data_IF_292278031272
#
_entry.id   IF_292278031272
#
_cell.length_a   1.000
_cell.length_b   1.000
_cell.length_c   1.000
_cell.angle_alpha   90.00
_cell.angle_beta   90.00
_cell.angle_gamma   90.00
#
_symmetry.space_group_name_H-M   'P 1'
#
loop_
_entity.id
_entity.type
_entity.pdbx_description
1 polymer ?
#
# COMPACT_ATOMS: atom_id res chain seq x y z
N UNK A 1 13.51 -0.82 -12.93
CA UNK A 1 12.96 -1.84 -12.15
C UNK A 1 14.17 -2.67 -12.40
N UNK A 2 14.45 -3.50 -11.09
CA UNK A 2 15.09 -4.83 -11.43
C UNK A 2 13.92 -6.01 -10.82
N UNK A 3 14.10 -6.96 -11.33
CA UNK A 3 13.54 -8.16 -11.27
C UNK A 3 13.82 -9.45 -10.76
N UNK A 4 14.53 -9.18 -9.35
CA UNK A 4 14.81 -10.52 -8.51
C UNK A 4 13.92 -11.68 -8.01
N UNK A 5 14.65 -12.63 -8.43
CA UNK A 5 13.91 -14.20 -7.51
C UNK A 5 13.85 -14.14 -6.30
N UNK A 6 12.19 -13.23 -5.68
CA UNK A 6 12.41 -13.40 -4.30
C UNK A 6 11.70 -14.65 -3.62
N UNK A 7 11.66 -15.35 -3.00
CA UNK A 7 11.53 -16.41 -2.49
C UNK A 7 11.01 -17.50 -3.80
N UNK A 8 9.62 -17.89 -3.98
CA UNK A 8 9.43 -18.63 -5.31
C UNK A 8 8.39 -17.90 -5.85
N UNK A 9 8.96 -16.39 -6.07
CA UNK A 9 7.90 -14.93 -6.72
C UNK A 9 8.75 -14.18 -7.62
N UNK A 10 9.01 -14.06 -8.79
CA UNK A 10 9.56 -12.94 -9.20
C UNK A 10 9.34 -11.22 -9.14
N UNK A 11 9.66 -10.90 -8.02
CA UNK A 11 9.43 -9.86 -7.34
C UNK A 11 10.25 -8.37 -8.01
N UNK A 12 9.69 -7.75 -9.07
CA UNK A 12 10.17 -6.06 -9.09
C UNK A 12 10.33 -5.19 -8.03
N UNK A 13 11.22 -5.01 -8.36
CA UNK A 13 11.63 -3.39 -7.70
C UNK A 13 12.42 -2.52 -7.58
N UNK A 14 12.81 -1.85 -6.82
CA UNK A 14 13.70 -0.25 -7.34
C UNK A 14 14.10 0.12 -5.98
N UNK A 15 15.32 0.58 -6.09
CA UNK A 15 16.45 1.06 -5.08
C UNK A 15 16.40 2.30 -5.05
N UNK A 16 16.09 3.22 -4.37
CA UNK A 16 16.50 4.69 -4.74
C UNK A 16 17.45 5.19 -3.24
N UNK A 17 17.73 6.74 -3.63
CA UNK A 17 18.32 7.31 -2.47
C UNK A 17 19.11 7.26 -1.87
N UNK A 18 19.81 6.85 -0.31
CA UNK A 18 20.60 6.87 0.23
C UNK A 18 21.11 5.29 0.47
N UNK A 19 22.14 4.90 -0.16
CA UNK A 19 22.23 3.36 0.05
C UNK A 19 22.67 2.95 1.66
N UNK A 20 23.07 4.10 2.28
CA UNK A 20 23.60 3.67 3.71
C UNK A 20 22.62 4.58 4.72
N UNK A 21 21.32 4.56 4.04
CA UNK A 21 20.36 5.88 4.82
C UNK A 21 19.68 4.44 5.27
N UNK A 22 19.19 5.17 6.72
CA UNK A 22 17.71 4.53 7.17
C UNK A 22 16.57 3.93 5.92
N UNK A 23 16.55 2.59 6.05
CA UNK A 23 15.32 1.84 5.43
C UNK A 23 14.02 2.64 5.01
N UNK A 24 13.50 2.77 4.08
CA UNK A 24 12.03 2.81 3.87
C UNK A 24 11.13 1.75 2.95
N UNK A 25 10.61 1.67 3.01
CA UNK A 25 9.66 0.78 1.85
C UNK A 25 8.27 1.26 1.53
N UNK A 26 7.95 1.51 0.52
CA UNK A 26 6.71 1.59 0.21
C UNK A 26 5.86 0.50 -0.80
N UNK A 27 4.93 0.30 -0.19
CA UNK A 27 3.86 -0.89 -0.46
C UNK A 27 2.35 -0.38 -1.34
N UNK A 28 2.23 -1.14 -2.71
CA UNK A 28 1.43 0.16 -3.44
C UNK A 28 0.12 -0.62 -2.67
N UNK A 29 -1.07 0.14 -3.66
CA UNK A 29 -2.49 0.44 -3.64
C UNK A 29 -2.91 -1.18 -4.44
N UNK A 30 -3.65 -1.55 -4.59
CA UNK A 30 -4.91 -2.85 -5.22
C UNK A 30 -4.50 -2.03 -6.24
N UNK A 31 -3.79 -2.78 -7.62
CA UNK A 31 -4.11 -2.43 -9.28
C UNK A 31 -3.22 -1.36 -9.16
N UNK A 32 -2.23 -0.70 -8.73
CA UNK A 32 -0.74 0.16 -9.05
C UNK A 32 0.11 -0.57 -8.76
N UNK A 33 1.38 0.33 -9.24
CA UNK A 33 2.62 -0.24 -9.44
C UNK A 33 3.70 0.97 -8.42
N UNK A 34 4.86 0.80 -8.58
CA UNK A 34 5.93 1.21 -7.70
C UNK A 34 5.89 3.07 -8.03
N UNK A 35 4.75 3.47 -9.47
CA UNK A 35 5.01 5.17 -9.62
C UNK A 35 3.71 5.64 -8.76
N UNK A 36 2.84 4.83 -7.89
CA UNK A 36 2.07 5.67 -7.01
C UNK A 36 2.98 6.20 -6.05
N UNK A 37 4.20 6.23 -5.92
CA UNK A 37 5.15 7.06 -4.78
C UNK A 37 5.74 7.88 -5.42
N UNK A 38 5.79 8.69 -6.88
CA UNK A 38 6.79 9.50 -7.30
C UNK A 38 6.50 10.32 -6.41
N UNK A 39 5.32 11.18 -5.70
CA UNK A 39 5.29 12.03 -5.37
C UNK A 39 6.19 12.28 -3.91
N UNK A 40 6.13 11.03 -3.48
CA UNK A 40 7.11 11.16 -2.20
C UNK A 40 8.71 10.48 -2.24
N UNK A 41 8.94 10.78 -3.65
CA UNK A 41 10.40 10.53 -4.02
C UNK A 41 10.92 11.57 -3.52
N UNK A 42 11.09 12.85 -4.24
CA UNK A 42 11.80 14.02 -3.36
C UNK A 42 11.80 14.55 -1.81
N UNK A 43 11.07 14.03 -1.26
CA UNK A 43 10.99 14.43 -0.03
C UNK A 43 11.84 13.50 0.95
N UNK A 44 11.85 11.96 0.13
CA UNK A 44 13.06 10.80 1.05
C UNK A 44 14.16 10.31 0.53
N UNK A 45 14.54 10.78 -1.06
CA UNK A 45 15.43 10.21 -1.20
C UNK A 45 17.17 10.55 -0.80
N UNK A 46 16.78 12.31 -0.06
CA UNK A 46 18.43 12.70 0.18
C UNK A 46 18.37 12.06 1.20
N UNK A 47 17.87 11.60 1.90
CA UNK A 47 17.84 10.99 3.31
C UNK A 47 17.91 9.63 3.57
N UNK A 48 16.84 8.48 3.30
CA UNK A 48 16.70 7.14 3.53
C UNK A 48 17.18 6.58 2.10
N UNK A 49 17.49 4.98 2.43
CA UNK A 49 17.13 3.96 1.24
C UNK A 49 16.12 3.64 1.17
N UNK A 50 15.45 4.00 -0.01
CA UNK A 50 13.88 3.68 -0.65
C UNK A 50 13.95 2.18 -1.41
N UNK A 51 13.11 1.77 -0.47
CA UNK A 51 12.34 0.21 -1.69
C UNK A 51 11.21 0.89 -1.97
N UNK A 52 10.52 0.43 -3.34
CA UNK A 52 9.78 0.82 -3.95
C UNK A 52 9.60 -0.62 -4.85
N UNK A 53 8.60 -1.85 -4.62
CA UNK A 53 8.82 -2.81 -4.87
C UNK A 53 6.77 -3.09 -5.33
N UNK A 54 6.88 -4.04 -6.32
CA UNK A 54 5.31 -4.70 -7.09
C UNK A 54 5.03 -5.60 -6.44
N UNK A 55 3.96 -5.65 -5.64
CA UNK A 55 3.40 -6.88 -5.56
C UNK A 55 2.75 -8.19 -6.29
N UNK A 56 2.96 -9.65 -5.95
CA UNK A 56 2.35 -10.66 -6.95
C UNK A 56 1.42 -10.27 -7.92
N UNK A 57 1.91 -10.19 -8.82
CA UNK A 57 1.16 -10.09 -10.12
C UNK A 57 0.87 -8.74 -10.38
N UNK A 58 1.17 -7.36 -9.63
CA UNK A 58 1.14 -6.02 -9.69
C UNK A 58 2.50 -5.28 -10.64
N UNK A 59 2.45 -4.64 -11.75
CA UNK A 59 3.53 -3.96 -12.35
C UNK A 59 4.33 -5.11 -13.41
N UNK A 60 5.26 -5.46 -12.61
CA UNK A 60 5.97 -6.39 -13.79
C UNK A 60 6.31 -7.42 -12.97
N UNK A 61 5.89 -7.48 -11.92
CA UNK A 61 5.95 -8.77 -11.11
C UNK A 61 5.59 -10.05 -11.27
N UNK A 62 5.97 -11.07 -11.35
CA UNK A 62 5.38 -12.57 -11.79
C UNK A 62 3.96 -12.53 -11.08
N UNK A 63 2.48 -12.93 -12.45
CA UNK A 63 1.84 -13.89 -11.45
C UNK A 63 1.40 -14.96 -10.51
N UNK A 64 0.33 -15.04 -9.56
CA UNK A 64 1.15 -15.94 -8.85
C UNK A 64 0.76 -17.46 -9.19
N UNK A 65 0.95 -18.00 -8.81
CA UNK A 65 1.55 -19.57 -9.45
C UNK A 65 0.93 -20.72 -7.40
N UNK A 66 -0.44 -19.93 -7.11
CA UNK A 66 -1.19 -20.27 -6.19
C UNK A 66 -2.07 -19.37 -5.75
N UNK A 67 -2.75 -19.63 -4.88
CA UNK A 67 -3.50 -19.48 -3.71
C UNK A 67 -2.57 -18.11 -3.33
N UNK A 68 -3.08 -16.97 -3.11
CA UNK A 68 -2.68 -15.39 -2.36
C UNK A 68 -3.15 -15.23 -1.10
N UNK A 69 -2.42 -15.04 0.14
CA UNK A 69 -3.04 -14.30 1.13
C UNK A 69 -2.17 -13.53 1.12
N UNK A 70 -3.17 -12.47 2.51
CA UNK A 70 -1.66 -11.11 3.21
C UNK A 70 -0.78 -11.80 3.76
N UNK A 71 -0.82 -12.79 4.72
CA UNK A 71 0.06 -13.94 4.90
C UNK A 71 1.43 -13.85 4.18
N UNK A 72 1.02 -14.56 2.83
CA UNK A 72 1.77 -14.49 1.70
C UNK A 72 2.63 -12.97 1.06
N UNK A 73 1.67 -12.49 0.90
CA UNK A 73 2.44 -10.88 -0.02
C UNK A 73 3.53 -10.35 1.69
N UNK A 74 2.94 -10.70 3.22
CA UNK A 74 4.06 -9.96 3.77
C UNK A 74 5.25 -11.28 3.91
N UNK A 75 4.83 -12.39 3.61
CA UNK A 75 6.58 -13.08 3.87
C UNK A 75 6.87 -12.85 2.36
N UNK A 76 6.07 -12.55 0.95
CA UNK A 76 7.48 -11.65 0.12
C UNK A 76 7.77 -11.00 0.10
N UNK A 77 7.18 -9.78 0.90
CA UNK A 77 8.02 -8.48 1.58
C UNK A 77 9.26 -8.97 2.08
N UNK A 78 9.09 -10.11 3.41
CA UNK A 78 10.26 -10.09 4.04
C UNK A 78 11.16 -10.78 3.11
N UNK A 79 10.95 -11.61 2.39
CA UNK A 79 11.88 -12.09 1.73
C UNK A 79 13.02 -11.18 0.69
N UNK A 80 12.25 -10.16 -0.16
CA UNK A 80 12.48 -8.99 -0.38
C UNK A 80 13.34 -8.02 0.20
N UNK A 81 13.30 -8.07 1.69
CA UNK A 81 13.68 -7.36 2.44
C UNK A 81 15.31 -8.19 2.78
N UNK A 82 15.21 -9.59 2.87
CA UNK A 82 16.53 -10.42 3.00
C UNK A 82 17.30 -10.05 1.82
N UNK A 83 16.53 -10.31 0.85
CA UNK A 83 17.31 -10.16 -0.79
C UNK A 83 18.27 -8.96 -0.66
N UNK A 84 17.62 -7.67 -0.10
CA UNK A 84 18.39 -6.57 -0.55
C UNK A 84 19.24 -6.03 0.57
N UNK A 85 19.41 -6.82 1.59
CA UNK A 85 20.67 -7.01 3.00
C UNK A 85 19.44 -5.85 4.03
N UNK A 86 18.11 -5.88 4.31
CA UNK A 86 17.47 -4.82 5.20
C UNK A 86 17.29 -5.55 6.73
N UNK A 87 17.31 -5.80 7.08
CA UNK A 87 16.94 -6.11 8.53
C UNK A 87 15.63 -5.44 9.31
N UNK A 88 15.57 -4.31 9.09
CA UNK A 88 14.69 -3.88 9.51
C UNK A 88 14.54 -2.36 9.29
N UNK A 89 12.84 -2.08 8.66
CA UNK A 89 12.39 -1.19 7.98
C UNK A 89 11.15 -0.32 8.47
N UNK A 90 10.96 0.89 7.90
CA UNK A 90 9.60 1.62 8.12
C UNK A 90 8.88 1.22 6.76
N UNK A 91 7.72 0.22 6.92
CA UNK A 91 6.59 0.12 6.05
C UNK A 91 5.56 0.79 5.74
N UNK A 92 5.81 1.86 4.53
CA UNK A 92 4.92 2.65 4.07
C UNK A 92 3.92 2.00 3.37
N UNK A 93 2.58 1.65 3.54
CA UNK A 93 1.46 1.19 2.46
C UNK A 93 0.48 1.79 2.33
N UNK A 94 0.10 2.11 1.33
CA UNK A 94 -1.51 2.52 1.00
C UNK A 94 -2.67 1.11 0.72
N UNK A 95 -3.75 1.37 1.35
CA UNK A 95 -4.73 0.26 0.78
C UNK A 95 -4.29 -0.81 0.92
N UNK A 96 -4.28 -1.80 0.18
CA UNK A 96 -3.64 -3.54 0.31
C UNK A 96 -2.11 -3.51 0.85
N UNK A 97 -1.52 -2.25 0.48
CA UNK A 97 -0.15 -2.65 0.77
C UNK A 97 -0.25 -1.77 2.61
N UNK A 98 -0.86 -1.18 3.08
CA UNK A 98 -1.47 -0.77 4.60
C UNK A 98 -1.74 -1.98 4.73
N UNK A 99 -2.64 -3.34 4.76
CA UNK A 99 -2.97 -4.44 5.42
C UNK A 99 -1.67 -4.90 4.94
N UNK A 100 -0.55 -5.24 4.38
CA UNK A 100 0.81 -6.41 4.24
C UNK A 100 1.36 -5.69 5.27
N UNK A 101 1.34 -3.91 5.30
CA UNK A 101 2.43 -3.43 6.70
C UNK A 101 1.64 -3.44 8.09
N UNK A 102 0.49 -3.92 8.16
CA UNK A 102 -0.47 -4.06 9.45
C UNK A 102 -0.10 -5.50 9.61
N UNK A 103 -0.14 -6.31 9.06
CA UNK A 103 0.38 -8.08 9.33
C UNK A 103 1.55 -8.26 9.69
N UNK A 104 2.89 -7.30 8.66
CA UNK A 104 4.24 -7.24 9.43
C UNK A 104 4.35 -6.73 10.87
N UNK A 105 3.55 -5.86 10.98
CA UNK A 105 3.51 -4.98 12.29
C UNK A 105 2.68 -5.73 13.58
N UNK A 106 2.00 -6.76 12.92
CA UNK A 106 1.45 -8.13 13.81
C UNK A 106 1.54 -8.92 14.26
N UNK A 107 2.79 -9.27 13.17
CA UNK A 107 3.09 -11.11 13.08
C UNK A 107 4.98 -11.01 12.82
N UNK A 108 5.53 -9.67 12.17
CA UNK A 108 7.40 -10.13 12.52
C UNK A 108 7.54 -8.29 12.61
N UNK A 109 7.14 -7.83 14.15
CA UNK A 109 7.21 -6.87 14.64
C UNK A 109 8.91 -6.06 14.68
N UNK A 110 9.89 -7.23 14.81
CA UNK A 110 11.45 -7.51 14.41
C UNK A 110 11.73 -6.71 13.38
N UNK A 111 10.89 -6.92 12.23
CA UNK A 111 11.04 -6.10 10.77
C UNK A 111 11.03 -4.87 10.46
N UNK A 112 10.34 -4.31 12.02
CA UNK A 112 9.78 -3.04 11.00
C UNK A 112 10.47 -1.91 13.18
N UNK A 113 10.95 -0.76 12.11
CA UNK A 113 11.16 0.09 12.76
C UNK A 113 10.08 1.17 12.99
N UNK A 114 9.15 0.83 12.20
CA UNK A 114 7.64 1.66 12.34
C UNK A 114 7.15 1.13 11.10
N UNK A 115 5.18 1.69 10.77
CA UNK A 115 4.67 1.37 10.24
C UNK A 115 3.70 2.69 9.33
N UNK A 116 3.48 2.72 7.98
CA UNK A 116 2.74 4.09 7.75
C UNK A 116 1.03 3.37 6.81
N UNK A 117 0.41 3.31 8.08
CA UNK A 117 -0.99 2.67 7.44
C UNK A 117 -1.42 3.74 6.76
N UNK A 118 -1.61 3.78 5.21
CA UNK A 118 -2.10 5.10 4.41
C UNK A 118 -3.84 4.30 4.03
N UNK A 119 -4.40 5.31 4.16
CA UNK A 119 -6.30 5.11 3.28
C UNK A 119 -6.30 3.14 3.45
N UNK A 120 -6.08 2.74 4.51
CA UNK A 120 -6.71 1.04 5.30
C UNK A 120 -7.08 0.92 5.83
N UNK A 121 -7.20 -0.17 6.14
CA UNK A 121 -8.10 -0.74 7.67
C UNK A 121 -7.96 -2.15 8.43
N UNK A 122 -8.01 -2.86 9.09
CA UNK A 122 -7.88 -4.08 9.83
C UNK A 122 -8.61 -4.86 8.67
N UNK A 123 -10.28 -4.67 8.17
CA UNK A 123 -10.82 -5.17 7.30
C UNK A 123 -10.94 -4.07 6.18
N UNK A 124 -10.90 -4.62 5.00
CA UNK A 124 -11.45 -4.03 4.22
C UNK A 124 -12.62 -4.63 3.11
N UNK A 125 -13.72 -3.48 2.78
CA UNK A 125 -14.67 -4.33 2.36
C UNK A 125 -15.76 -5.12 2.62
N UNK A 126 -16.39 -5.56 1.93
CA UNK A 126 -17.40 -7.03 2.10
C UNK A 126 -17.25 -8.13 1.63
N UNK A 127 -17.68 -9.05 1.90
CA UNK A 127 -17.73 -10.28 0.96
C UNK A 127 -17.89 -9.97 -0.54
N UNK A 128 -19.49 -9.56 -0.65
CA UNK A 128 -19.84 -8.97 -1.40
C UNK A 128 -19.65 -8.11 -2.51
N UNK A 129 -18.65 -7.25 -2.22
CA UNK A 129 -18.47 -5.98 -2.66
C UNK A 129 -17.00 -7.00 -3.31
N UNK A 130 -16.11 -7.86 -2.75
CA UNK A 130 -14.84 -8.49 -3.26
C UNK A 130 -15.34 -9.26 -4.56
N UNK A 131 -16.35 -10.14 -3.83
CA UNK A 131 -17.25 -10.77 -4.93
C UNK A 131 -17.85 -10.34 -6.41
N UNK A 132 -18.22 -9.26 -6.17
CA UNK A 132 -18.97 -8.40 -7.61
C UNK A 132 -17.51 -7.82 -8.31
N UNK A 133 -16.49 -7.44 -7.34
CA UNK A 133 -15.48 -6.91 -8.02
C UNK A 133 -14.54 -8.23 -8.72
N UNK A 134 -14.52 -9.49 -8.55
CA UNK A 134 -13.47 -10.32 -8.51
C UNK A 134 -14.34 -10.49 -10.35
N UNK A 135 -16.08 -10.90 -10.20
CA UNK A 135 -16.54 -11.41 -11.12
C UNK A 135 -16.33 -10.37 -12.36
N UNK A 136 -16.29 -9.48 -12.16
CA UNK A 136 -16.31 -7.92 -13.09
C UNK A 136 -14.98 -8.20 -13.46
N UNK A 137 -13.74 -8.67 -13.03
CA UNK A 137 -12.62 -8.85 -13.50
C UNK A 137 -12.24 -9.99 -14.34
N UNK A 138 -12.69 -11.32 -13.92
CA UNK A 138 -13.55 -12.51 -14.63
C UNK A 138 -13.95 -12.44 -15.99
N UNK A 139 -14.77 -11.38 -15.94
CA UNK A 139 -15.59 -11.11 -16.94
C UNK A 139 -14.77 -10.34 -18.41
N UNK A 140 -13.94 -9.43 -17.81
CA UNK A 140 -13.72 -8.55 -18.40
C UNK A 140 -12.38 -7.60 -18.70
N UNK A 141 -11.46 -8.40 -17.79
CA UNK A 141 -10.12 -8.11 -17.02
C UNK A 141 -10.25 -7.09 -16.17
N UNK A 142 -9.52 -6.33 -16.01
CA UNK A 142 -8.86 -5.28 -15.42
C UNK A 142 -9.27 -3.75 -15.80
N UNK A 143 -9.55 -3.94 -17.20
CA UNK A 143 -10.41 -2.51 -17.52
C UNK A 143 -11.36 -2.51 -17.19
N UNK A 144 -12.17 -3.58 -16.92
CA UNK A 144 -13.83 -3.54 -16.81
C UNK A 144 -13.94 -2.53 -14.96
N UNK A 145 -13.12 -2.89 -14.34
CA UNK A 145 -13.10 -1.82 -13.23
C UNK A 145 -12.44 -0.91 -12.85
N UNK A 146 -11.79 -0.46 -14.09
CA UNK A 146 -10.57 0.97 -14.00
C UNK A 146 -11.91 1.91 -13.84
N UNK A 147 -12.77 2.29 -14.34
CA UNK A 147 -13.57 3.90 -14.44
C UNK A 147 -14.12 3.64 -13.16
N UNK A 148 -14.80 2.65 -12.01
CA UNK A 148 -15.05 2.78 -10.78
C UNK A 148 -13.96 3.11 -9.66
N UNK A 149 -12.87 2.01 -10.07
CA UNK A 149 -11.70 2.88 -8.91
C UNK A 149 -11.26 3.99 -9.43
N UNK A 150 -11.26 4.04 -10.22
CA UNK A 150 -10.42 6.33 -10.27
C UNK A 150 -11.88 6.76 -9.64
N UNK A 151 -12.74 6.32 -9.32
CA UNK A 151 -13.77 7.24 -9.01
C UNK A 151 -13.98 7.08 -7.53
N UNK A 152 -13.20 5.97 -7.05
CA UNK A 152 -12.98 5.89 -5.93
C UNK A 152 -11.71 6.59 -5.54
N UNK A 153 -10.91 5.94 -6.06
CA UNK A 153 -9.42 6.62 -5.76
C UNK A 153 -9.46 8.22 -5.62
N UNK A 154 -9.41 9.53 -6.80
CA UNK A 154 -9.44 10.22 -7.05
C UNK A 154 -10.85 11.15 -7.02
N UNK A 155 -10.95 12.84 -5.99
CA UNK A 155 -11.84 13.32 -5.99
C UNK A 155 -11.95 13.92 -7.52
N UNK A 156 -13.32 14.20 -7.28
CA UNK A 156 -14.02 14.65 -9.05
C UNK A 156 -12.87 16.29 -9.26
N UNK A 157 -12.41 16.83 -8.29
CA UNK A 157 -11.70 17.80 -8.32
C UNK A 157 -10.22 17.62 -8.79
N UNK A 158 -9.63 16.35 -8.47
CA UNK A 158 -8.43 16.41 -8.53
C UNK A 158 -8.59 15.65 -9.90
N UNK A 159 -9.24 14.81 -10.48
CA UNK A 159 -9.24 14.43 -11.80
C UNK A 159 -8.96 15.77 -13.16
N UNK A 160 -10.18 16.39 -12.41
CA UNK A 160 -10.08 17.55 -13.80
C UNK A 160 -9.02 18.57 -13.49
N UNK A 161 -8.38 18.79 -12.09
CA UNK A 161 -7.44 19.40 -12.23
C UNK A 161 -6.15 18.65 -12.90
N UNK A 162 -5.58 17.57 -13.18
CA UNK A 162 -4.70 16.75 -12.93
C UNK A 162 -5.13 15.29 -14.05
N UNK A 163 -5.53 15.68 -15.26
CA UNK A 163 -5.87 14.50 -15.81
C UNK A 163 -4.40 13.08 -16.34
N UNK A 164 -3.35 14.23 -16.18
CA UNK A 164 -2.34 13.44 -16.36
C UNK A 164 -2.06 12.29 -15.88
N UNK A 165 -1.68 12.68 -14.04
CA UNK A 165 -1.67 11.50 -13.32
C UNK A 165 -3.19 10.76 -13.19
N UNK A 166 -4.31 11.44 -13.52
CA UNK A 166 -5.33 10.33 -13.36
C UNK A 166 -4.94 9.13 -14.18
N UNK A 167 -4.50 9.78 -15.63
CA UNK A 167 -4.69 8.94 -16.44
C UNK A 167 -3.38 7.66 -16.09
N UNK A 168 -2.24 8.42 -15.54
CA UNK A 168 -1.30 7.60 -14.88
C UNK A 168 -1.76 6.35 -14.48
N UNK A 169 -2.62 6.40 -13.32
CA UNK A 169 -3.58 5.71 -12.49
C UNK A 169 -4.01 4.67 -12.96
N UNK A 170 -4.98 5.30 -13.89
CA UNK A 170 -5.69 4.64 -14.69
C UNK A 170 -5.16 3.47 -15.74
N UNK A 171 -4.26 4.07 -16.39
CA UNK A 171 -3.10 3.16 -17.03
C UNK A 171 -2.40 1.70 -16.14
N UNK A 172 -2.22 2.08 -14.94
CA UNK A 172 -1.51 1.39 -13.98
C UNK A 172 -2.83 0.05 -13.53
N UNK A 173 -4.00 0.81 -13.54
CA UNK A 173 -4.72 -0.55 -12.85
C UNK A 173 -5.30 -1.38 -14.22
N UNK A 174 -5.53 -0.82 -15.71
CA UNK A 174 -5.76 -1.56 -17.14
C UNK A 174 -4.39 -2.56 -16.87
N UNK A 175 -3.03 -2.29 -16.83
CA UNK A 175 -2.34 -3.16 -17.06
C UNK A 175 -1.41 -4.11 -15.78
N UNK A 176 -2.72 -4.01 -14.53
CA UNK A 176 -2.27 -5.10 -13.72
C UNK A 176 -2.67 -6.64 -14.36
N UNK A 177 -1.85 -7.50 -13.86
CA UNK A 177 -2.36 -9.29 -14.47
C UNK A 177 -3.43 -9.05 -13.59
N UNK A 178 -5.02 -9.75 -14.61
CA UNK A 178 -6.27 -10.43 -14.31
C UNK A 178 -6.10 -11.13 -12.84
N UNK A 179 -5.07 -12.19 -13.06
CA UNK A 179 -5.27 -13.15 -11.98
C UNK A 179 -4.35 -12.26 -10.81
N UNK A 180 -3.37 -11.83 -10.95
CA UNK A 180 -2.69 -11.41 -9.56
C UNK A 180 -3.75 -10.50 -9.11
N UNK A 181 -4.60 -9.47 -9.83
CA UNK A 181 -5.97 -9.09 -9.12
C UNK A 181 -6.68 -9.06 -8.23
N UNK A 182 -7.38 -10.41 -9.26
CA UNK A 182 -8.06 -11.42 -8.61
C UNK A 182 -7.73 -12.25 -7.29
N UNK A 183 -6.17 -12.45 -7.24
CA UNK A 183 -6.12 -13.15 -6.52
C UNK A 183 -5.72 -11.80 -4.97
N UNK A 184 -5.02 -10.56 -4.91
CA UNK A 184 -5.07 -10.02 -4.54
C UNK A 184 -6.62 -9.34 -3.72
N UNK A 185 -7.20 -9.13 -4.53
CA UNK A 185 -9.46 -9.43 -4.07
C UNK A 185 -9.57 -10.58 -3.06
N UNK A 186 -8.80 -11.84 -3.62
CA UNK A 186 -9.23 -12.80 -2.55
C UNK A 186 -8.62 -12.74 -1.60
N UNK A 187 -7.55 -12.16 -1.23
CA UNK A 187 -6.55 -12.29 0.04
C UNK A 187 -7.60 -11.18 1.03
N UNK A 188 -7.84 -9.64 0.26
CA UNK A 188 -7.68 -8.58 1.14
C UNK A 188 -9.82 -9.42 1.71
N UNK A 189 -10.59 -10.36 0.88
CA UNK A 189 -12.00 -10.29 0.97
C UNK A 189 -12.10 -11.42 2.54
N UNK A 190 -10.78 -12.82 2.20
CA UNK A 190 -10.55 -13.67 3.67
C UNK A 190 -9.99 -12.73 4.91
N UNK A 191 -9.07 -11.49 4.64
CA UNK A 191 -8.35 -11.13 5.84
C UNK A 191 -9.13 -10.15 6.58
N UNK A 192 -8.76 -10.87 7.97
CA UNK A 192 -9.79 -9.38 8.84
C UNK A 192 -8.46 -9.97 10.21
N UNK A 193 -7.71 -8.46 10.15
CA UNK A 193 -6.84 -8.20 11.44
C UNK A 193 -7.57 -7.65 12.66
N UNK A 194 -8.76 -7.36 12.73
CA UNK A 194 -9.48 -6.49 13.86
C UNK A 194 -9.06 -6.95 15.21
N UNK A 195 -9.39 -8.52 15.42
CA UNK A 195 -8.46 -8.95 16.64
C UNK A 195 -7.38 -8.90 16.84
N UNK A 196 -6.37 -8.51 16.34
CA UNK A 196 -5.04 -8.67 16.14
C UNK A 196 -4.13 -7.14 15.93
N UNK A 197 -4.83 -5.99 15.71
CA UNK A 197 -4.54 -5.21 15.66
C UNK A 197 -4.14 -4.28 17.27
N UNK A 198 -4.28 -4.76 18.14
CA UNK A 198 -4.19 -4.37 19.48
C UNK A 198 -2.34 -4.82 20.08
N UNK A 199 -2.31 -5.83 19.23
CA UNK A 199 -0.88 -6.23 19.23
C UNK A 199 0.15 -5.71 18.86
N UNK A 200 0.10 -4.94 17.79
CA UNK A 200 0.86 -4.23 17.15
C UNK A 200 1.86 -3.19 18.29
N UNK A 201 3.42 -3.41 18.32
CA UNK A 201 4.10 -2.65 19.38
C UNK A 201 5.13 -1.21 18.62
N UNK A 202 4.94 -1.73 17.12
CA UNK A 202 6.15 -0.77 16.66
C UNK A 202 5.44 0.74 16.19
N UNK A 203 5.79 1.79 16.59
CA UNK A 203 5.24 3.04 16.13
C UNK A 203 4.46 2.69 14.72
N UNK A 204 3.33 3.35 14.69
CA UNK A 204 2.55 3.64 13.83
C UNK A 204 2.11 4.88 13.39
N UNK A 205 2.35 5.50 12.08
CA UNK A 205 1.48 6.59 11.47
C UNK A 205 0.06 6.24 10.55
N UNK A 206 -1.21 6.57 11.04
CA UNK A 206 -2.17 5.91 10.71
C UNK A 206 -2.60 7.30 9.28
N UNK A 207 -2.83 7.21 8.32
CA UNK A 207 -3.31 8.54 7.48
C UNK A 207 -4.54 8.13 6.40
N UNK A 208 -5.58 8.73 7.25
CA UNK A 208 -6.74 8.53 6.53
C UNK A 208 -7.43 9.55 5.68
N UNK A 209 -8.01 9.99 4.86
CA UNK A 209 -8.82 10.97 4.19
C UNK A 209 -10.05 10.96 4.14
N UNK A 210 -11.00 11.58 4.27
CA UNK A 210 -12.38 12.59 4.52
C UNK A 210 -13.49 12.25 4.06
N UNK A 211 -12.63 11.67 2.35
CA UNK A 211 -13.45 11.60 1.07
C UNK A 211 -13.01 10.00 0.40
N UNK A 212 -12.60 9.30 1.56
CA UNK A 212 -12.31 8.08 0.66
C UNK A 212 -13.29 7.42 0.86
N UNK A 213 -13.84 6.85 -0.42
CA UNK A 213 -15.28 5.54 -0.58
C UNK A 213 -14.92 4.19 -0.29
N UNK A 214 -13.22 4.00 -0.40
CA UNK A 214 -12.39 2.38 -1.04
C UNK A 214 -12.30 2.01 0.68
N UNK A 215 -11.64 2.88 1.38
CA UNK A 215 -11.78 2.66 3.40
C UNK A 215 -12.16 4.00 3.71
N UNK A 216 -13.61 3.88 3.94
CA UNK A 216 -14.03 5.06 4.47
C UNK A 216 -13.23 5.55 6.02
N UNK A 217 -13.68 6.77 6.39
CA UNK A 217 -12.43 7.37 7.68
C UNK A 217 -12.55 6.50 8.69
N UNK A 218 -13.78 6.11 9.12
CA UNK A 218 -14.24 5.03 10.11
C UNK A 218 -12.76 4.39 10.27
N UNK A 219 -12.36 3.55 9.11
CA UNK A 219 -11.48 2.51 9.34
C UNK A 219 -9.84 2.55 9.50
N UNK A 220 -9.74 4.54 9.12
CA UNK A 220 -8.62 4.71 10.30
C UNK A 220 -8.74 5.30 11.01
N UNK A 221 -9.87 5.61 11.82
CA UNK A 221 -10.64 6.05 13.88
C UNK A 221 -9.93 4.44 14.11
N UNK A 222 -10.95 3.75 13.46
CA UNK A 222 -11.00 2.74 14.56
C UNK A 222 -9.48 1.54 14.45
N UNK A 223 -8.83 1.94 13.91
CA UNK A 223 -7.14 1.40 13.47
C UNK A 223 -6.28 2.68 14.39
N UNK A 224 -6.73 3.68 14.49
CA UNK A 224 -6.23 4.58 15.67
C UNK A 224 -6.67 3.98 17.07
N UNK A 225 -8.09 3.75 17.30
CA UNK A 225 -8.33 3.25 18.71
C UNK A 225 -7.93 2.06 18.84
N UNK A 226 -7.45 0.83 18.51
CA UNK A 226 -7.08 -0.18 18.26
C UNK A 226 -5.72 -0.30 18.67
N UNK A 227 -4.74 0.45 17.68
CA UNK A 227 -3.21 0.43 18.29
C UNK A 227 -2.56 1.99 19.28
N UNK A 228 -2.08 1.52 20.52
CA UNK A 228 -2.20 2.46 21.31
C UNK A 228 -0.85 3.29 21.20
N UNK A 229 0.32 2.65 20.40
CA UNK A 229 1.17 3.65 19.74
C UNK A 229 0.82 4.29 18.17
N UNK A 230 0.14 4.59 18.02
CA UNK A 230 -0.07 5.43 17.16
C UNK A 230 -0.43 6.84 17.13
N UNK A 231 0.14 7.61 15.65
CA UNK A 231 -0.74 8.62 15.61
C UNK A 231 -1.81 8.63 14.39
N UNK A 232 -2.54 9.70 14.21
CA UNK A 232 -3.97 9.83 13.47
C UNK A 232 -3.39 11.22 12.73
N UNK A 233 -3.49 11.07 11.52
CA UNK A 233 -3.76 12.25 10.45
C UNK A 233 -4.94 11.76 9.23
N UNK A 234 -5.77 12.86 9.64
CA UNK A 234 -6.83 13.17 8.86
C UNK A 234 -6.67 13.95 7.89
N UNK A 235 -6.49 13.23 6.27
CA UNK A 235 -6.06 14.49 5.44
C UNK A 235 -7.85 15.30 4.69
N UNK A 236 -7.64 16.36 4.85
CA UNK A 236 -8.99 16.47 4.70
C UNK A 236 -9.04 17.20 2.41
N UNK A 237 -9.95 17.16 1.65
CA UNK A 237 -10.18 17.19 0.38
C UNK A 237 -9.14 16.23 -0.81
N UNK A 238 -8.96 14.86 0.00
CA UNK A 238 -8.48 13.64 -0.95
C UNK A 238 -9.68 12.64 -0.61
N UNK A 239 -9.39 11.66 -0.98
CA UNK A 239 -9.94 10.33 -1.59
C UNK A 239 -9.29 9.53 -1.18
N UNK A 240 -9.00 8.13 -1.98
CA UNK A 240 -8.43 6.90 -1.52
C UNK A 240 -6.73 6.99 -1.51
N UNK A 241 -6.32 7.81 -2.87
CA UNK A 241 -4.96 8.39 -3.01
C UNK A 241 -4.34 9.24 -1.99
N UNK A 242 -4.71 9.64 -0.80
CA UNK A 242 -4.34 11.06 -0.42
C UNK A 242 -2.75 11.40 -0.78
N UNK A 243 -1.94 10.01 -1.10
CA UNK A 243 -0.11 10.51 -1.33
C UNK A 243 0.18 11.06 -2.43
N UNK A 244 -1.08 11.44 -3.41
CA UNK A 244 -1.42 11.45 -4.92
C UNK A 244 -2.13 13.15 -4.45
N UNK A 245 -3.29 13.10 -3.67
CA UNK A 245 -3.93 14.20 -4.40
C UNK A 245 -3.58 15.84 -3.39
N UNK A 246 -3.23 14.94 -1.93
CA UNK A 246 -2.46 15.98 -1.36
C UNK A 246 -1.21 15.74 -0.74
N UNK A 247 -0.29 15.30 -2.09
CA UNK A 247 1.29 14.68 -1.34
C UNK A 247 2.14 15.94 -0.51
N UNK A 248 2.05 17.36 -0.54
CA UNK A 248 2.27 17.88 0.48
C UNK A 248 2.10 17.65 1.79
N UNK A 249 1.08 17.63 2.02
CA UNK A 249 0.35 17.17 3.21
C UNK A 249 0.82 15.96 3.76
N UNK A 250 0.45 15.00 3.27
CA UNK A 250 0.59 13.61 3.10
C UNK A 250 2.46 13.25 3.34
N UNK A 251 3.48 14.22 3.10
CA UNK A 251 4.86 14.09 3.01
C UNK A 251 5.72 14.73 3.93
N UNK A 252 4.65 15.91 4.69
CA UNK A 252 4.85 16.63 5.91
C UNK A 252 4.72 15.50 7.04
N UNK A 253 3.46 14.60 7.27
CA UNK A 253 2.99 13.92 8.26
C UNK A 253 4.27 12.31 7.89
N UNK A 254 4.71 12.20 6.61
CA UNK A 254 5.31 11.13 6.55
C UNK A 254 6.98 11.60 7.21
N UNK A 255 7.37 12.51 6.95
CA UNK A 255 8.71 13.20 6.94
C UNK A 255 8.64 13.34 8.53
N UNK A 256 7.85 13.91 9.45
CA UNK A 256 8.03 13.81 10.85
C UNK A 256 8.16 12.29 11.44
N UNK A 257 7.04 11.81 10.66
CA UNK A 257 7.24 10.20 11.52
C UNK A 257 8.33 9.83 11.21
N UNK A 258 8.89 9.51 9.99
CA UNK A 258 10.41 8.87 9.69
C UNK A 258 11.20 9.33 10.74
N UNK A 259 11.36 10.88 10.81
CA UNK A 259 12.90 11.29 11.49
C UNK A 259 12.03 11.08 13.37
N UNK A 260 10.74 10.40 13.81
CA UNK A 260 10.83 10.13 15.11
C UNK A 260 11.50 8.73 15.07
N UNK A 261 10.77 8.33 13.96
CA UNK A 261 10.66 6.36 14.10
C UNK A 261 12.34 6.05 13.36
N UNK A 262 13.13 6.40 12.71
CA UNK A 262 14.98 6.57 12.32
C UNK A 262 15.50 7.68 12.78
N UNK A 263 16.20 7.34 13.88
CA UNK A 263 16.78 8.72 14.13
C UNK A 263 18.11 8.41 13.42
#
# INVERSE_FOLDING_TARGET
>A
MIRGAVGDTGIAYRIDGRRDGPAVVFSNSLGTDHRLWDRQMPAVEGRFRVVRYEACGHGVSDPPRGPVTIERLGQDLIALLDHVGIERAVVCGCSLGGVIALWLAVNRPERLTGAVLANTGAKIGTNESWDARIAAVRAGGTGAVRAQVIRRFLTPEFRARDPETTALIAGMIEATNPDGYIAACEALRATDLRADASRVSAPVLIVGSERDQSTPPELSRDLHASIDRSELVMIAEAAHLSNVEQSAVFNAALLKFLGAALP
#
